data_IF_123540814987
#
_entry.id   IF_123540814987
#
_cell.length_a   1.000
_cell.length_b   1.000
_cell.length_c   1.000
_cell.angle_alpha   90.00
_cell.angle_beta   90.00
_cell.angle_gamma   90.00
#
_symmetry.space_group_name_H-M   'P 1'
#
loop_
_entity.id
_entity.type
_entity.pdbx_description
1 polymer ?
#
# COMPACT_ATOMS: atom_id res chain seq x y z
N UNK A 1 -48.53 52.99 -18.01
CA UNK A 1 -47.62 54.13 -17.96
C UNK A 1 -46.31 53.83 -17.67
N UNK A 2 -45.41 53.76 -18.98
CA UNK A 2 -43.40 54.15 -18.77
C UNK A 2 -43.22 54.99 -17.93
N UNK A 3 -42.57 54.45 -16.84
CA UNK A 3 -40.81 55.54 -17.09
C UNK A 3 -39.40 55.01 -16.88
N UNK A 4 -38.39 55.21 -17.97
CA UNK A 4 -37.48 55.19 -18.63
C UNK A 4 -36.34 55.98 -17.39
N UNK A 5 -35.32 54.98 -16.82
CA UNK A 5 -33.92 55.27 -16.99
C UNK A 5 -33.05 56.29 -16.15
N UNK A 6 -31.72 56.42 -16.27
CA UNK A 6 -30.69 55.24 -16.15
C UNK A 6 -29.30 55.90 -15.70
N UNK A 7 -28.13 55.01 -15.87
CA UNK A 7 -26.66 55.57 -15.72
C UNK A 7 -26.72 55.38 -14.21
N UNK A 8 -24.91 55.33 -13.78
CA UNK A 8 -23.80 54.95 -14.36
C UNK A 8 -22.66 54.74 -13.64
N UNK A 9 -21.45 53.57 -13.94
CA UNK A 9 -20.08 54.31 -13.68
C UNK A 9 -19.68 53.19 -12.12
N UNK A 10 -18.42 52.67 -11.77
CA UNK A 10 -17.26 52.51 -12.69
C UNK A 10 -16.03 51.97 -11.24
N UNK A 11 -15.25 51.11 -12.67
CA UNK A 11 -13.73 50.44 -11.93
C UNK A 11 -13.38 49.95 -10.88
N UNK A 12 -12.31 49.08 -10.72
CA UNK A 12 -11.77 48.41 -11.61
C UNK A 12 -11.32 47.37 -10.70
N UNK A 13 -10.22 46.49 -11.20
CA UNK A 13 -9.53 45.17 -10.32
C UNK A 13 -8.36 45.58 -9.84
N UNK A 14 -7.66 45.06 -9.10
CA UNK A 14 -6.30 45.22 -7.81
C UNK A 14 -5.43 43.96 -8.78
N UNK A 15 -4.75 44.00 -9.50
CA UNK A 15 -3.48 43.37 -10.20
C UNK A 15 -2.67 43.12 -8.75
N UNK A 16 -1.76 41.79 -8.58
CA UNK A 16 -0.99 41.98 -8.16
C UNK A 16 -0.25 40.52 -7.56
N UNK A 17 0.34 40.15 -8.85
CA UNK A 17 1.79 39.22 -8.73
C UNK A 17 2.97 39.11 -7.64
N UNK A 18 3.67 37.80 -7.94
CA UNK A 18 3.92 37.49 -6.57
C UNK A 18 5.60 38.47 -6.26
N UNK A 19 5.87 38.66 -5.28
CA UNK A 19 7.55 38.88 -4.99
C UNK A 19 8.15 37.47 -4.53
N UNK A 20 9.22 37.59 -5.37
CA UNK A 20 10.28 36.26 -5.07
C UNK A 20 11.05 37.17 -4.46
N UNK A 21 11.80 36.60 -3.37
CA UNK A 21 12.34 36.47 -2.53
C UNK A 21 13.91 35.76 -3.46
N UNK A 22 14.71 36.01 -4.02
CA UNK A 22 16.32 36.08 -4.37
C UNK A 22 16.96 34.94 -3.07
N UNK A 23 17.87 33.77 -3.82
CA UNK A 23 19.31 33.23 -3.10
C UNK A 23 20.04 34.41 -2.65
N UNK A 24 20.64 33.73 -1.33
CA UNK A 24 22.18 34.35 -0.86
C UNK A 24 22.88 33.03 -0.34
N UNK A 25 23.71 32.34 -1.21
CA UNK A 25 25.00 31.84 -0.73
C UNK A 25 25.62 32.34 0.21
N UNK A 26 26.23 32.56 1.08
CA UNK A 26 27.66 32.94 1.65
C UNK A 26 27.87 32.07 2.35
N UNK A 27 29.49 31.98 1.71
CA UNK A 27 30.37 31.48 2.20
C UNK A 27 31.55 32.37 2.80
N UNK A 28 31.65 31.69 4.38
CA UNK A 28 32.71 32.36 4.71
C UNK A 28 34.33 31.50 5.27
N UNK A 29 35.33 31.68 5.18
CA UNK A 29 36.21 30.85 5.24
C UNK A 29 37.04 31.24 6.35
N UNK A 30 37.65 30.24 6.99
CA UNK A 30 39.54 30.83 7.39
C UNK A 30 39.79 30.84 8.76
N UNK A 31 40.61 29.23 8.91
CA UNK A 31 42.04 29.11 9.48
C UNK A 31 42.44 29.71 10.82
N UNK A 32 43.04 28.46 11.73
CA UNK A 32 44.04 28.97 12.81
C UNK A 32 44.20 27.93 13.68
N UNK A 33 45.42 26.75 14.27
CA UNK A 33 46.21 26.68 14.06
C UNK A 33 47.02 25.34 14.16
N UNK A 34 48.00 24.54 13.70
CA UNK A 34 48.17 23.39 13.66
C UNK A 34 48.50 23.23 15.79
N UNK A 35 48.83 21.77 15.83
CA UNK A 35 49.91 21.01 17.20
C UNK A 35 49.70 19.96 15.96
N UNK A 36 50.74 19.28 15.91
CA UNK A 36 51.21 18.27 15.84
C UNK A 36 51.95 17.74 17.45
N UNK A 37 51.43 16.42 17.70
CA UNK A 37 52.68 15.64 18.46
C UNK A 37 52.36 13.94 17.74
N UNK A 38 54.10 13.46 17.56
CA UNK A 38 54.70 12.94 16.91
C UNK A 38 54.01 11.25 17.34
N UNK A 39 54.12 10.16 16.80
CA UNK A 39 54.21 9.14 17.12
C UNK A 39 54.11 7.97 17.73
N UNK A 40 53.16 6.78 16.66
CA UNK A 40 53.62 5.04 16.74
C UNK A 40 52.74 4.38 18.00
N UNK A 41 51.49 3.90 16.93
CA UNK A 41 50.87 2.94 18.23
C UNK A 41 49.98 2.59 16.78
N UNK A 42 50.49 1.58 15.98
CA UNK A 42 49.53 -0.04 15.26
C UNK A 42 48.42 0.11 14.68
N UNK A 43 48.62 0.76 13.53
CA UNK A 43 47.48 0.49 12.05
C UNK A 43 47.18 -1.23 12.69
N UNK A 44 46.19 -1.33 13.41
CA UNK A 44 45.28 -2.48 13.12
C UNK A 44 44.06 -2.25 12.91
N UNK A 45 43.74 -1.26 11.12
CA UNK A 45 42.49 -1.69 10.66
C UNK A 45 42.11 -2.72 11.07
N UNK A 46 41.27 -3.22 11.55
CA UNK A 46 40.25 -4.15 11.73
C UNK A 46 39.52 -3.61 10.70
N UNK A 47 40.10 -4.10 9.47
CA UNK A 47 38.89 -4.80 8.42
C UNK A 47 38.28 -6.01 8.70
N UNK A 48 37.29 -6.06 9.81
CA UNK A 48 36.71 -7.62 10.34
C UNK A 48 35.75 -7.17 9.20
N UNK A 49 36.13 -7.70 7.95
CA UNK A 49 35.42 -8.25 6.73
C UNK A 49 34.41 -9.31 7.60
N UNK A 50 33.20 -9.07 8.43
CA UNK A 50 32.32 -10.11 8.83
C UNK A 50 32.32 -11.03 7.57
N UNK A 51 32.57 -12.40 8.22
CA UNK A 51 32.40 -13.45 7.15
C UNK A 51 31.10 -14.00 7.67
N UNK A 52 30.01 -13.64 7.10
CA UNK A 52 28.77 -13.99 6.96
C UNK A 52 28.36 -15.41 6.84
N UNK A 53 28.32 -15.93 8.15
CA UNK A 53 27.87 -17.14 7.74
C UNK A 53 27.07 -17.64 6.96
N UNK A 54 27.28 -19.23 6.17
CA UNK A 54 26.37 -19.58 4.87
C UNK A 54 24.75 -19.60 5.11
N UNK A 55 24.48 -19.46 6.82
CA UNK A 55 23.63 -19.52 7.16
C UNK A 55 22.80 -18.58 7.17
N UNK A 56 23.58 -17.33 7.29
CA UNK A 56 22.96 -16.16 7.49
C UNK A 56 22.66 -15.93 6.04
N UNK A 57 23.32 -16.07 4.85
CA UNK A 57 23.46 -15.97 3.44
C UNK A 57 22.13 -16.57 2.73
N UNK A 58 22.07 -17.83 3.31
CA UNK A 58 20.93 -18.62 3.42
C UNK A 58 19.39 -17.78 3.53
N UNK A 59 19.66 -17.77 4.79
CA UNK A 59 18.40 -17.03 5.94
C UNK A 59 17.55 -15.33 4.90
N UNK A 60 18.97 -14.91 4.78
CA UNK A 60 18.64 -13.80 4.23
C UNK A 60 18.07 -13.99 2.50
N UNK A 61 18.59 -14.66 1.36
CA UNK A 61 18.20 -15.35 0.11
C UNK A 61 16.67 -15.53 0.66
N UNK A 62 16.27 -16.36 1.60
CA UNK A 62 14.54 -16.81 1.89
C UNK A 62 14.02 -15.42 2.20
N UNK A 63 13.94 -15.15 2.98
CA UNK A 63 13.30 -13.69 3.71
C UNK A 63 13.29 -12.78 2.21
N UNK A 64 14.30 -12.69 0.87
CA UNK A 64 13.93 -11.97 0.14
C UNK A 64 12.99 -12.76 -0.82
N UNK A 65 13.11 -13.93 -1.10
CA UNK A 65 12.05 -14.71 -2.42
C UNK A 65 10.82 -14.27 -1.23
N UNK A 66 10.78 -14.37 -0.38
CA UNK A 66 9.38 -14.12 1.20
C UNK A 66 8.71 -12.55 0.26
N UNK A 67 9.63 -11.83 0.68
CA UNK A 67 9.39 -9.77 0.11
C UNK A 67 8.95 -10.00 -1.23
N UNK A 68 9.77 -11.17 -2.22
CA UNK A 68 9.55 -11.17 -3.88
C UNK A 68 7.96 -11.25 -3.98
N UNK A 69 7.78 -12.27 -3.40
CA UNK A 69 5.97 -13.22 -3.12
C UNK A 69 5.25 -12.42 -2.49
N UNK A 70 5.46 -11.62 -1.52
CA UNK A 70 4.51 -10.96 -0.83
C UNK A 70 4.37 -9.62 -1.80
N UNK A 71 5.25 -8.55 -2.73
CA UNK A 71 4.81 -7.44 -3.36
C UNK A 71 3.76 -7.85 -4.60
N UNK A 72 3.42 -8.95 -5.14
CA UNK A 72 2.68 -8.70 -6.00
C UNK A 72 0.77 -9.02 -5.08
N UNK A 73 1.11 -9.74 -3.58
CA UNK A 73 -0.27 -9.82 -2.79
C UNK A 73 -0.76 -8.39 -2.57
N UNK A 74 0.37 -7.78 -1.85
CA UNK A 74 0.02 -6.26 -1.10
C UNK A 74 -0.52 -5.53 -2.65
N UNK A 75 0.47 -5.39 -3.91
CA UNK A 75 -0.56 -4.72 -4.95
C UNK A 75 -1.61 -5.03 -5.40
N UNK A 76 -2.36 -6.08 -5.38
CA UNK A 76 -3.38 -6.83 -5.74
C UNK A 76 -3.84 -6.25 -4.84
N UNK A 77 -3.86 -6.78 -3.95
CA UNK A 77 -5.04 -6.37 -2.39
C UNK A 77 -5.30 -4.65 -2.44
N UNK A 78 -4.06 -3.86 -2.58
CA UNK A 78 -4.01 -2.32 -3.09
C UNK A 78 -5.22 -1.99 -4.04
N UNK A 79 -4.95 -2.69 -5.37
CA UNK A 79 -5.47 -2.25 -6.48
C UNK A 79 -7.08 -2.71 -6.04
N UNK A 80 -7.74 -4.02 -5.67
CA UNK A 80 -8.82 -4.28 -5.51
C UNK A 80 -9.29 -3.66 -4.11
N UNK A 81 -8.78 -2.70 -3.42
CA UNK A 81 -9.10 -1.69 -2.26
C UNK A 81 -9.64 -0.30 -2.85
N UNK A 82 -8.89 0.14 -3.59
CA UNK A 82 -8.92 1.42 -4.43
C UNK A 82 -10.24 1.18 -5.58
N UNK A 83 -10.21 -0.21 -5.92
CA UNK A 83 -11.50 -0.05 -6.73
C UNK A 83 -12.70 0.02 -6.03
N UNK A 84 -13.02 -0.26 -4.43
CA UNK A 84 -13.84 -0.87 -3.74
C UNK A 84 -14.24 1.34 -2.92
N UNK A 85 -13.03 1.74 -2.53
CA UNK A 85 -12.90 2.65 -1.57
C UNK A 85 -12.96 3.83 -1.90
N UNK A 86 -13.18 4.98 -1.58
CA UNK A 86 -13.05 6.57 -2.11
C UNK A 86 -11.55 6.76 -2.01
N UNK A 87 -11.13 7.34 -3.19
CA UNK A 87 -9.98 8.03 -2.99
C UNK A 87 -9.88 9.02 -3.02
N UNK A 88 -8.76 9.81 -3.01
CA UNK A 88 -8.92 11.43 -2.84
C UNK A 88 -9.14 12.04 -3.97
N UNK A 89 -8.43 11.06 -5.05
CA UNK A 89 -8.33 11.91 -6.53
C UNK A 89 -9.37 11.15 -7.21
N UNK A 90 -10.25 10.10 -6.61
CA UNK A 90 -11.10 9.75 -7.66
C UNK A 90 -12.55 9.49 -7.03
N UNK A 91 -13.53 9.81 -7.58
CA UNK A 91 -14.89 9.04 -6.85
C UNK A 91 -15.29 7.81 -6.97
N UNK A 92 -15.33 6.63 -6.13
CA UNK A 92 -15.41 5.26 -6.21
C UNK A 92 -16.34 4.69 -7.00
N UNK A 93 -16.03 3.57 -8.09
CA UNK A 93 -16.67 3.11 -9.01
C UNK A 93 -17.87 2.61 -8.53
N UNK A 94 -17.71 1.94 -7.17
CA UNK A 94 -19.08 1.47 -6.89
C UNK A 94 -19.07 2.16 -5.43
N UNK A 95 -20.47 1.77 -4.78
CA UNK A 95 -21.61 1.39 -3.16
C UNK A 95 -21.63 0.24 -2.90
N UNK A 96 -21.83 0.06 -2.17
CA UNK A 96 -22.65 -1.05 -1.33
C UNK A 96 -23.81 -0.36 -1.85
N UNK A 97 -24.97 -1.73 -1.99
CA UNK A 97 -26.16 -1.53 -1.89
C UNK A 97 -26.71 -1.43 -0.19
N UNK A 98 -28.20 -0.75 0.34
CA UNK A 98 -28.56 -0.68 1.30
C UNK A 98 -29.43 -1.98 2.24
N UNK A 99 -29.78 -2.60 0.85
CA UNK A 99 -29.94 -3.86 1.47
C UNK A 99 -29.15 -4.78 1.85
N UNK A 100 -28.23 -4.77 2.21
CA UNK A 100 -27.26 -5.32 3.09
C UNK A 100 -28.03 -5.70 4.69
N UNK A 101 -27.41 -6.84 4.75
CA UNK A 101 -28.15 -7.39 6.13
C UNK A 101 -26.63 -7.04 7.39
N UNK A 102 -27.17 -6.98 8.31
CA UNK A 102 -25.94 -7.27 9.19
C UNK A 102 -24.74 -8.21 9.50
N UNK A 103 -25.31 -9.34 8.90
CA UNK A 103 -24.39 -10.68 8.95
C UNK A 103 -23.68 -11.08 7.82
N UNK A 104 -23.97 -10.22 6.70
CA UNK A 104 -23.50 -9.81 5.09
C UNK A 104 -22.12 -8.12 5.59
N UNK A 105 -22.60 -7.81 6.45
CA UNK A 105 -21.85 -6.66 6.81
C UNK A 105 -20.33 -7.11 8.06
N UNK A 106 -20.89 -7.96 8.74
CA UNK A 106 -19.71 -8.57 9.91
C UNK A 106 -18.88 -9.64 8.73
N UNK A 107 -19.43 -10.22 7.87
CA UNK A 107 -18.95 -11.01 7.00
C UNK A 107 -17.23 -10.20 6.52
N UNK A 108 -17.87 -8.84 5.94
CA UNK A 108 -17.18 -8.24 5.42
C UNK A 108 -16.06 -7.01 6.27
N UNK A 109 -16.05 -7.16 7.14
CA UNK A 109 -15.81 -6.32 8.26
C UNK A 109 -14.66 -7.60 8.84
N UNK A 110 -15.09 -8.78 8.84
CA UNK A 110 -14.47 -9.59 9.50
C UNK A 110 -12.95 -9.90 8.38
N UNK A 111 -13.41 -9.88 7.15
CA UNK A 111 -12.12 -10.06 6.04
C UNK A 111 -11.53 -8.85 6.43
N UNK A 112 -12.06 -7.30 6.60
CA UNK A 112 -10.91 -6.15 6.32
C UNK A 112 -10.07 -6.43 7.36
N UNK A 113 -10.50 -6.83 8.54
CA UNK A 113 -9.58 -7.12 9.96
C UNK A 113 -8.58 -7.96 9.36
N UNK A 114 -9.09 -9.08 9.05
CA UNK A 114 -7.98 -10.12 8.90
C UNK A 114 -6.89 -9.50 7.97
N UNK A 115 -7.00 -9.14 6.78
CA UNK A 115 -6.36 -8.78 5.56
C UNK A 115 -5.74 -7.53 6.13
N UNK A 116 -6.27 -6.47 6.85
CA UNK A 116 -4.77 -5.66 7.89
C UNK A 116 -3.98 -6.29 8.60
N UNK A 117 -4.50 -7.53 9.35
CA UNK A 117 -3.51 -8.52 10.13
C UNK A 117 -2.23 -8.93 9.06
N UNK A 118 -2.71 -9.61 7.61
CA UNK A 118 -1.97 -10.11 7.02
C UNK A 118 -0.51 -8.93 6.54
N UNK A 119 -1.55 -7.70 6.19
CA UNK A 119 -1.05 -6.50 5.96
C UNK A 119 -0.14 -5.69 6.85
N UNK A 120 0.02 -5.70 7.88
CA UNK A 120 0.86 -5.46 9.24
C UNK A 120 1.74 -6.55 9.18
N UNK A 121 1.76 -7.46 9.57
CA UNK A 121 2.81 -8.92 9.13
C UNK A 121 4.12 -8.50 8.30
N UNK A 122 3.51 -8.43 6.62
CA UNK A 122 4.09 -7.92 5.39
C UNK A 122 5.00 -6.62 5.71
N UNK A 123 4.41 -5.49 6.41
CA UNK A 123 5.00 -4.58 6.61
C UNK A 123 6.24 -4.55 7.56
N UNK A 124 5.37 -5.32 8.86
CA UNK A 124 7.06 -5.96 9.78
C UNK A 124 8.03 -6.50 9.05
N UNK A 125 7.70 -7.36 8.10
CA UNK A 125 8.71 -8.04 7.43
C UNK A 125 9.27 -7.24 6.50
N UNK A 126 8.78 -6.17 5.43
CA UNK A 126 9.70 -5.31 4.97
C UNK A 126 10.53 -3.76 5.46
N UNK A 127 9.64 -3.99 6.72
CA UNK A 127 10.87 -2.77 7.63
C UNK A 127 12.06 -3.81 8.54
N UNK A 128 11.63 -4.67 9.17
CA UNK A 128 12.39 -5.22 9.99
C UNK A 128 13.25 -6.51 9.73
N UNK A 129 13.34 -7.40 8.39
CA UNK A 129 13.57 -8.70 8.03
C UNK A 129 13.16 -9.34 9.59
N UNK A 130 12.27 -9.05 10.22
CA UNK A 130 12.32 -10.20 11.44
C UNK A 130 10.49 -10.11 11.11
N UNK A 131 10.44 -11.71 10.96
CA UNK A 131 8.88 -12.03 10.61
C UNK A 131 8.79 -13.24 11.52
N UNK A 132 8.06 -13.23 12.78
CA UNK A 132 6.93 -14.64 12.97
C UNK A 132 6.32 -15.48 11.90
N UNK A 133 6.94 -16.25 10.89
CA UNK A 133 6.37 -17.00 10.16
C UNK A 133 4.98 -17.86 10.54
N UNK A 134 4.98 -18.53 11.45
CA UNK A 134 3.94 -18.85 12.14
C UNK A 134 2.83 -17.76 12.45
N UNK A 135 2.96 -16.64 13.03
CA UNK A 135 1.39 -15.44 13.01
C UNK A 135 1.71 -15.56 11.53
N UNK A 136 2.14 -15.13 10.63
CA UNK A 136 1.97 -14.42 9.30
C UNK A 136 1.32 -15.85 8.19
N UNK A 137 1.94 -16.65 8.35
CA UNK A 137 0.69 -18.36 8.10
C UNK A 137 -0.37 -18.20 8.68
N UNK A 138 -0.47 -17.63 9.79
CA UNK A 138 -1.89 -18.44 10.58
C UNK A 138 -3.46 -16.63 9.95
N UNK A 139 -2.37 -15.85 10.23
CA UNK A 139 -3.37 -14.46 9.80
C UNK A 139 -3.58 -14.93 7.91
N UNK A 140 -2.75 -15.07 7.09
CA UNK A 140 -2.94 -15.28 5.80
C UNK A 140 -4.28 -16.70 5.77
N UNK A 141 -3.77 -17.68 6.29
CA UNK A 141 -4.62 -19.00 5.90
C UNK A 141 -6.29 -18.20 6.95
N UNK A 142 -6.13 -17.85 7.77
CA UNK A 142 -7.33 -16.82 8.45
C UNK A 142 -8.20 -16.19 7.60
N UNK A 143 -7.06 -14.92 6.51
CA UNK A 143 -7.91 -14.06 5.90
C UNK A 143 -8.37 -14.72 4.73
N UNK A 144 -7.76 -15.79 4.08
CA UNK A 144 -8.44 -16.97 2.79
C UNK A 144 -9.43 -17.59 3.21
N UNK A 145 -10.10 -17.97 4.13
CA UNK A 145 -10.87 -18.26 4.87
C UNK A 145 -12.32 -17.84 4.48
N UNK A 146 -11.75 -16.19 4.85
CA UNK A 146 -12.83 -15.33 4.91
C UNK A 146 -13.19 -15.09 3.32
N UNK A 147 -12.13 -14.94 2.59
CA UNK A 147 -12.30 -14.11 1.17
C UNK A 147 -13.34 -14.69 0.07
N UNK A 148 -13.78 -15.78 0.28
CA UNK A 148 -14.52 -16.38 -0.76
C UNK A 148 -16.33 -16.04 0.02
N UNK A 149 -16.65 -15.92 0.92
CA UNK A 149 -17.65 -15.63 1.70
C UNK A 149 -17.70 -13.88 1.72
N UNK A 150 -16.83 -13.12 1.63
CA UNK A 150 -16.97 -11.61 1.33
C UNK A 150 -16.93 -11.41 0.02
N UNK A 151 -16.53 -12.20 -1.17
CA UNK A 151 -16.72 -11.88 -2.44
C UNK A 151 -17.78 -12.12 -2.51
N UNK A 152 -18.68 -13.13 -2.41
CA UNK A 152 -19.87 -13.56 -2.77
C UNK A 152 -20.67 -12.53 -2.26
N UNK A 153 -20.76 -11.98 -0.86
CA UNK A 153 -21.28 -10.70 -0.78
C UNK A 153 -20.77 -9.98 -0.92
N UNK A 154 -19.84 -9.15 -1.72
CA UNK A 154 -19.30 -7.92 -2.43
C UNK A 154 -20.13 -8.43 -3.89
N UNK A 155 -19.86 -9.21 -4.74
CA UNK A 155 -20.45 -9.34 -6.03
C UNK A 155 -22.37 -9.40 -5.80
N UNK A 156 -23.24 -9.60 -4.51
CA UNK A 156 -24.33 -9.39 -4.59
C UNK A 156 -24.70 -7.76 -4.42
N UNK A 157 -23.52 -7.20 -3.64
CA UNK A 157 -23.62 -5.68 -3.10
C UNK A 157 -23.78 -4.78 -3.52
N UNK A 158 -22.24 -4.91 -4.49
CA UNK A 158 -21.55 -3.94 -5.06
C UNK A 158 -22.62 -3.22 -5.99
N UNK A 159 -23.19 -2.27 -6.06
CA UNK A 159 -23.65 -1.45 -7.36
C UNK A 159 -23.06 -0.24 -7.76
N UNK A 160 -22.90 -0.04 -9.12
CA UNK A 160 -21.88 1.27 -9.59
C UNK A 160 -22.59 2.43 -8.92
N UNK A 161 -21.77 3.24 -9.60
CA UNK A 161 -21.88 5.06 -8.87
C UNK A 161 -22.40 5.17 -10.31
N UNK A 162 -23.81 6.27 -10.47
CA UNK A 162 -23.85 6.73 -11.32
C UNK A 162 -23.35 7.43 -12.05
N UNK A 163 -22.58 7.57 -12.93
CA UNK A 163 -21.55 8.61 -13.69
C UNK A 163 -21.94 8.72 -14.86
N UNK A 164 -23.19 9.55 -15.02
CA UNK A 164 -24.07 10.89 -15.94
C UNK A 164 -23.91 9.47 -17.15
N UNK A 165 -24.81 8.43 -17.84
CA UNK A 165 -25.42 8.51 -18.81
C UNK A 165 -25.77 6.63 -18.99
N UNK A 166 -27.42 6.74 -19.35
CA UNK A 166 -28.03 5.76 -20.15
C UNK A 166 -27.46 4.65 -19.61
N UNK A 167 -28.08 3.05 -19.29
CA UNK A 167 -27.75 1.50 -19.25
C UNK A 167 -27.45 0.87 -18.45
N UNK A 168 -28.76 0.27 -17.20
CA UNK A 168 -28.90 -0.02 -16.70
C UNK A 168 -27.92 -2.06 -16.95
N UNK A 169 -26.54 -2.00 -16.79
CA UNK A 169 -26.59 -3.42 -16.61
C UNK A 169 -26.35 -4.13 -15.29
N UNK A 170 -26.55 -5.01 -15.04
CA UNK A 170 -26.65 -5.68 -13.86
C UNK A 170 -25.63 -6.15 -12.99
N UNK A 171 -25.61 -5.90 -11.89
CA UNK A 171 -24.53 -5.50 -10.97
C UNK A 171 -23.73 -6.86 -11.33
N UNK A 172 -24.10 -7.92 -11.15
CA UNK A 172 -23.54 -9.33 -11.10
C UNK A 172 -22.75 -9.26 -12.30
N UNK A 173 -22.67 -8.90 -13.33
CA UNK A 173 -21.77 -9.17 -14.88
C UNK A 173 -21.17 -7.77 -14.48
N UNK A 174 -20.96 -6.80 -13.57
CA UNK A 174 -20.23 -5.86 -13.67
C UNK A 174 -19.09 -6.17 -12.50
N UNK A 175 -19.78 -6.87 -11.38
CA UNK A 175 -18.25 -7.26 -10.31
C UNK A 175 -17.27 -8.11 -11.00
N UNK A 176 -18.11 -9.39 -11.98
CA UNK A 176 -17.15 -9.81 -13.03
C UNK A 176 -16.56 -9.41 -13.55
N UNK A 177 -16.84 -9.01 -14.02
CA UNK A 177 -15.81 -8.23 -15.08
C UNK A 177 -14.79 -7.40 -14.47
N UNK A 178 -15.15 -6.41 -13.42
CA UNK A 178 -14.15 -5.73 -13.04
C UNK A 178 -13.21 -6.31 -11.83
N UNK A 179 -13.53 -7.73 -11.41
CA UNK A 179 -12.46 -8.20 -10.48
C UNK A 179 -12.32 -9.85 -10.59
N UNK A 180 -12.74 -10.18 -11.42
CA UNK A 180 -12.48 -11.68 -12.13
C UNK A 180 -10.81 -11.58 -12.10
N UNK A 181 -10.13 -10.82 -13.09
CA UNK A 181 -8.95 -11.10 -12.98
C UNK A 181 -7.95 -10.52 -11.95
N UNK A 182 -8.50 -9.70 -10.98
CA UNK A 182 -7.96 -9.47 -9.47
C UNK A 182 -8.01 -10.81 -8.98
N UNK A 183 -9.46 -11.47 -8.38
CA UNK A 183 -9.53 -12.40 -7.67
C UNK A 183 -8.73 -13.47 -8.30
N UNK A 184 -8.39 -13.93 -9.84
CA UNK A 184 -7.17 -14.99 -10.32
C UNK A 184 -6.20 -14.70 -9.97
N UNK A 185 -5.56 -13.37 -9.84
CA UNK A 185 -4.37 -12.80 -9.28
C UNK A 185 -3.90 -12.73 -8.02
N UNK A 186 -4.98 -12.90 -7.37
CA UNK A 186 -4.69 -12.56 -6.01
C UNK A 186 -4.11 -14.20 -5.29
N UNK A 187 -5.47 -14.99 -6.46
CA UNK A 187 -4.95 -16.39 -5.86
C UNK A 187 -3.94 -17.30 -6.15
N UNK A 188 -3.02 -16.63 -7.48
CA UNK A 188 -1.99 -17.07 -8.16
C UNK A 188 -0.76 -16.41 -7.04
N UNK A 189 -1.35 -14.82 -6.53
CA UNK A 189 -0.33 -14.36 -5.45
C UNK A 189 0.05 -15.15 -4.36
N UNK A 190 -0.96 -15.49 -4.08
CA UNK A 190 -1.43 -16.45 -2.83
C UNK A 190 -0.49 -17.44 -2.37
N UNK A 191 -0.73 -18.21 -3.82
CA UNK A 191 -0.30 -20.01 -3.92
C UNK A 191 0.94 -19.39 -3.92
N UNK A 192 1.71 -18.46 -4.54
CA UNK A 192 3.35 -18.05 -4.25
C UNK A 192 3.83 -17.96 -3.30
N UNK A 193 3.24 -17.48 -2.87
CA UNK A 193 3.44 -16.68 -1.25
C UNK A 193 3.45 -17.91 -0.03
N UNK A 194 2.40 -18.52 -0.39
CA UNK A 194 2.24 -19.79 0.59
C UNK A 194 3.61 -20.64 0.36
N UNK A 195 3.51 -21.06 -1.07
CA UNK A 195 5.25 -21.58 -1.04
C UNK A 195 6.40 -21.11 -0.76
N UNK A 196 6.49 -19.92 -0.52
CA UNK A 196 7.30 -19.37 0.26
C UNK A 196 7.33 -19.19 1.37
N UNK A 197 6.50 -19.15 1.95
CA UNK A 197 6.40 -19.14 3.51
C UNK A 197 6.89 -21.10 3.85
N UNK A 198 6.35 -22.03 3.16
CA UNK A 198 6.81 -23.28 3.17
C UNK A 198 7.87 -23.71 3.17
N UNK A 199 8.63 -22.92 2.01
CA UNK A 199 10.32 -23.03 2.08
C UNK A 199 10.65 -22.58 3.45
N UNK A 200 10.53 -21.50 3.45
CA UNK A 200 10.89 -21.12 4.80
C UNK A 200 11.48 -21.74 5.85
N UNK A 201 9.76 -22.30 6.39
CA UNK A 201 9.79 -23.97 7.49
C UNK A 201 10.37 -24.94 7.20
N UNK A 202 10.37 -25.46 6.26
CA UNK A 202 10.85 -26.46 6.21
C UNK A 202 12.64 -26.75 6.59
N UNK A 203 13.65 -25.24 5.99
CA UNK A 203 15.04 -24.89 6.41
C UNK A 203 14.74 -24.27 7.46
N UNK A 204 14.24 -23.87 8.39
CA UNK A 204 14.37 -23.33 9.86
C UNK A 204 14.03 -24.09 10.96
N UNK A 205 13.37 -25.46 10.81
CA UNK A 205 12.55 -26.40 11.60
C UNK A 205 13.45 -27.36 12.13
N UNK A 206 14.76 -27.96 11.36
CA UNK A 206 16.14 -28.73 11.56
C UNK A 206 16.96 -27.77 12.75
#
# INVERSE_FOLDING_TARGET
MNTLNPLAQARDPVDGTPSETRFSNVHEDDQSAASIPTAHGNGQSNNSVATESSQDITRRAYLLKLHQSAVPLVKLGQIFLNKLLVTPASRPSFTLDDRMSSAQMDTLVDFFVRLQDVTDEVTILFEQDSINISVLRQHLAATLTHFAPAMEVLSLHLVPVPRNQLGLTESNAMFTECFSVLIDGLDVATSNFQLALDTIGQEFVE
#
